data_IF_209712015636
#
_entry.id   IF_209712015636
#
_cell.length_a   1.000
_cell.length_b   1.000
_cell.length_c   1.000
_cell.angle_alpha   90.00
_cell.angle_beta   90.00
_cell.angle_gamma   90.00
#
_symmetry.space_group_name_H-M   'P 1'
#
loop_
_entity.id
_entity.type
_entity.pdbx_description
1 polymer ?
#
# COMPACT_ATOMS: atom_id res chain seq x y z
N UNK A 1 26.87 -13.56 18.27
CA UNK A 1 26.37 -13.13 16.97
C UNK A 1 24.69 -12.60 16.98
N UNK A 2 24.40 -11.67 16.51
CA UNK A 2 22.66 -11.86 16.24
C UNK A 2 22.18 -12.87 14.89
N UNK A 3 21.19 -13.56 15.47
CA UNK A 3 20.25 -14.23 14.60
C UNK A 3 20.53 -13.56 13.17
N UNK A 4 20.23 -14.38 12.00
CA UNK A 4 19.49 -13.65 11.01
C UNK A 4 17.75 -13.12 11.46
N UNK A 5 17.62 -11.76 11.09
CA UNK A 5 16.46 -11.18 11.09
C UNK A 5 16.43 -10.40 12.48
N UNK A 6 16.76 -10.48 13.58
CA UNK A 6 17.14 -10.29 14.77
C UNK A 6 17.36 -8.63 15.23
N UNK A 7 17.72 -7.97 13.76
CA UNK A 7 18.22 -7.03 13.04
C UNK A 7 16.99 -6.02 12.46
N UNK A 8 16.02 -6.90 12.17
CA UNK A 8 15.49 -6.22 10.97
C UNK A 8 14.38 -5.45 11.54
N UNK A 9 13.99 -4.61 11.92
CA UNK A 9 12.92 -3.74 12.35
C UNK A 9 12.52 -2.86 11.49
N UNK A 10 10.87 -2.57 11.38
CA UNK A 10 10.01 -1.81 10.65
C UNK A 10 10.26 -0.74 11.27
N UNK A 11 10.44 0.91 10.71
CA UNK A 11 10.01 2.03 11.37
C UNK A 11 8.67 2.33 11.63
N UNK A 12 8.41 2.29 12.65
CA UNK A 12 7.12 2.13 13.55
C UNK A 12 6.18 3.77 12.69
N UNK A 13 6.73 4.42 13.00
CA UNK A 13 6.51 5.81 13.18
C UNK A 13 6.39 6.17 11.81
N UNK A 14 7.45 6.02 10.39
CA UNK A 14 6.90 6.42 9.22
C UNK A 14 6.04 5.30 8.58
N UNK A 15 5.47 4.17 9.00
CA UNK A 15 3.98 3.24 8.65
C UNK A 15 3.12 4.28 9.26
N UNK A 16 3.12 4.50 10.97
CA UNK A 16 1.95 5.17 11.24
C UNK A 16 1.43 6.58 10.21
N UNK A 17 2.38 7.28 9.82
CA UNK A 17 2.57 8.16 9.25
C UNK A 17 1.84 8.09 8.21
N UNK A 18 2.48 7.13 7.14
CA UNK A 18 1.93 6.56 5.91
C UNK A 18 0.53 6.40 6.08
N UNK A 19 0.12 5.50 7.31
CA UNK A 19 -1.51 4.95 7.54
C UNK A 19 -2.23 6.50 7.12
N UNK A 20 -1.86 7.51 8.18
CA UNK A 20 -2.31 8.96 8.35
C UNK A 20 -2.70 9.51 7.49
N UNK A 21 -1.19 9.41 6.49
CA UNK A 21 -1.41 9.92 5.04
C UNK A 21 -2.48 9.75 3.93
N UNK A 22 -2.68 8.52 3.92
CA UNK A 22 -3.76 8.06 3.23
C UNK A 22 -5.00 7.75 3.41
N UNK A 23 -4.88 7.68 4.87
CA UNK A 23 -6.41 8.19 5.59
C UNK A 23 -7.02 9.71 5.11
N UNK A 24 -6.20 10.45 4.55
CA UNK A 24 -6.67 11.90 4.23
C UNK A 24 -7.84 11.89 2.62
N UNK A 25 -7.18 10.80 2.13
CA UNK A 25 -8.05 10.49 0.98
C UNK A 25 -9.33 10.07 0.81
N UNK A 26 -10.41 10.88 0.42
CA UNK A 26 -11.81 10.22 0.82
C UNK A 26 -11.98 9.88 2.59
N UNK A 27 -12.03 11.07 2.75
CA UNK A 27 -12.49 11.31 4.73
C UNK A 27 -14.02 10.99 5.00
N UNK A 28 -14.52 10.03 5.72
CA UNK A 28 -15.37 9.43 6.05
C UNK A 28 -16.23 9.85 7.09
N UNK A 29 -17.47 9.35 7.79
CA UNK A 29 -17.91 9.59 8.94
C UNK A 29 -17.04 9.47 10.06
N UNK A 30 -17.31 10.01 11.39
CA UNK A 30 -16.80 9.85 12.30
C UNK A 30 -15.19 10.04 12.69
N UNK A 31 -14.06 10.56 11.29
CA UNK A 31 -12.65 10.27 11.08
C UNK A 31 -12.63 8.61 10.64
N UNK A 32 -13.40 8.14 10.28
CA UNK A 32 -13.04 7.11 9.11
C UNK A 32 -12.52 7.41 7.72
N UNK A 33 -13.19 6.01 6.60
CA UNK A 33 -13.03 6.77 5.01
C UNK A 33 -14.03 5.89 4.08
N UNK A 34 -14.07 6.92 3.43
CA UNK A 34 -15.40 6.37 2.19
C UNK A 34 -14.27 6.58 1.09
N UNK A 35 -13.43 5.31 0.61
CA UNK A 35 -12.65 5.58 -0.45
C UNK A 35 -13.16 4.03 -1.36
N UNK A 36 -14.47 4.16 -2.33
CA UNK A 36 -14.91 2.96 -2.70
C UNK A 36 -14.49 2.82 -4.15
N UNK A 37 -14.36 1.17 -4.32
CA UNK A 37 -13.30 1.24 -5.42
C UNK A 37 -13.94 1.89 -6.94
N UNK A 38 -12.76 2.14 -7.71
CA UNK A 38 -12.89 2.63 -8.63
C UNK A 38 -13.97 4.27 -9.16
N UNK A 39 -13.34 4.81 -7.80
CA UNK A 39 -14.03 6.44 -7.26
C UNK A 39 -12.69 7.17 -8.00
N UNK A 40 -12.66 8.33 -7.77
CA UNK A 40 -11.89 9.23 -7.76
C UNK A 40 -11.03 9.73 -6.72
N UNK A 41 -11.65 9.29 -5.67
CA UNK A 41 -10.41 9.10 -4.43
C UNK A 41 -10.13 7.29 -4.04
N UNK A 42 -9.86 6.47 -4.75
CA UNK A 42 -9.48 5.59 -4.82
C UNK A 42 -8.72 5.18 -6.32
N UNK A 43 -8.79 6.40 -6.89
CA UNK A 43 -7.71 6.34 -7.55
C UNK A 43 -6.74 7.33 -7.42
N UNK A 44 -7.38 8.81 -6.64
CA UNK A 44 -6.20 9.05 -5.67
C UNK A 44 -4.87 8.45 -5.21
N UNK A 45 -6.03 7.59 -4.24
CA UNK A 45 -5.53 6.26 -3.25
C UNK A 45 -3.91 5.56 -3.88
N UNK A 46 -4.43 5.08 -5.57
CA UNK A 46 -3.82 4.11 -5.61
C UNK A 46 -2.40 4.60 -6.23
N UNK A 47 -2.55 6.37 -6.84
CA UNK A 47 -1.66 6.66 -7.27
C UNK A 47 -0.81 7.31 -6.09
N UNK A 48 -1.16 7.71 -4.77
CA UNK A 48 -0.66 8.18 -3.64
C UNK A 48 0.15 6.69 -3.58
N UNK A 49 -0.19 5.53 -3.33
CA UNK A 49 0.42 4.57 -3.15
C UNK A 49 1.95 3.96 -4.20
N UNK A 50 1.19 4.48 -5.63
CA UNK A 50 2.24 4.04 -6.84
C UNK A 50 3.62 5.31 -6.28
N UNK A 51 3.37 6.56 -6.14
CA UNK A 51 4.17 7.31 -5.57
C UNK A 51 4.86 6.67 -4.80
N UNK A 52 4.47 5.95 -3.57
CA UNK A 52 5.76 5.67 -2.28
C UNK A 52 6.36 4.27 -3.00
N UNK A 53 5.61 3.50 -3.83
CA UNK A 53 6.51 2.50 -4.81
C UNK A 53 7.70 3.00 -5.23
N UNK A 54 7.38 3.74 -6.09
CA UNK A 54 8.14 4.39 -7.07
C UNK A 54 9.59 5.36 -6.49
N UNK A 55 9.17 5.98 -5.24
CA UNK A 55 10.13 6.22 -4.27
C UNK A 55 11.45 5.51 -3.77
N UNK A 56 10.22 4.61 -3.49
CA UNK A 56 11.33 2.46 -2.89
C UNK A 56 12.19 2.20 -4.17
N UNK A 57 11.88 2.38 -5.39
CA UNK A 57 13.07 1.71 -6.47
C UNK A 57 12.24 0.77 -7.22
N UNK A 58 10.55 0.43 -6.40
CA UNK A 58 10.13 -0.15 -7.07
C UNK A 58 9.71 0.01 -8.65
N UNK A 59 9.16 -1.06 -9.33
CA UNK A 59 8.68 -1.23 -10.54
C UNK A 59 7.03 -1.67 -10.35
N UNK A 60 6.26 -0.47 -11.23
CA UNK A 60 5.03 -1.03 -10.79
C UNK A 60 4.55 -1.94 -12.55
N UNK A 61 3.11 -2.54 -12.41
CA UNK A 61 2.83 -3.75 -13.42
C UNK A 61 0.84 -3.08 -12.89
N UNK A 62 0.56 -3.18 -13.44
CA UNK A 62 -1.21 -3.11 -13.71
C UNK A 62 -1.47 -4.69 -14.33
N UNK A 63 -2.40 -5.52 -13.62
CA UNK A 63 -3.71 -6.26 -14.78
C UNK A 63 -4.78 -5.82 -15.49
N UNK A 64 -5.41 -6.85 -16.31
CA UNK A 64 -6.29 -6.19 -16.71
C UNK A 64 -7.61 -6.07 -15.94
N UNK A 65 -7.51 -6.67 -14.62
CA UNK A 65 -8.10 -5.91 -13.21
C UNK A 65 -8.02 -4.85 -12.82
N UNK A 66 -6.95 -4.32 -12.94
CA UNK A 66 -6.81 -3.39 -12.16
C UNK A 66 -5.87 -3.36 -10.93
N UNK A 67 -5.70 -4.65 -10.89
CA UNK A 67 -4.61 -4.92 -9.75
C UNK A 67 -3.26 -4.48 -9.97
N UNK A 68 -2.98 -3.61 -8.84
CA UNK A 68 -1.51 -3.19 -8.92
C UNK A 68 -0.57 -3.74 -8.17
N UNK A 69 0.70 -3.68 -9.04
CA UNK A 69 1.83 -4.61 -8.62
C UNK A 69 3.21 -4.19 -8.21
N UNK A 70 3.40 -3.85 -6.62
CA UNK A 70 5.15 -2.98 -7.17
C UNK A 70 5.75 -4.05 -6.64
N UNK A 71 6.94 -4.18 -7.47
CA UNK A 71 8.00 -5.35 -7.50
C UNK A 71 9.45 -4.96 -7.20
N UNK A 72 10.20 -5.08 -6.50
CA UNK A 72 11.50 -4.88 -5.86
C UNK A 72 12.04 -5.76 -6.23
N UNK A 73 13.12 -5.60 -7.24
CA UNK A 73 13.80 -6.97 -8.01
C UNK A 73 14.01 -7.52 -6.74
N UNK A 74 14.15 -8.72 -6.86
CA UNK A 74 15.39 -9.84 -6.48
C UNK A 74 16.87 -9.84 -6.78
N UNK A 75 17.69 -10.76 -6.44
CA UNK A 75 19.32 -11.00 -7.07
C UNK A 75 19.12 -12.12 -7.72
N UNK A 76 17.82 -12.78 -8.05
CA UNK A 76 17.64 -13.95 -8.88
C UNK A 76 15.92 -13.33 -9.40
N UNK A 77 16.52 -13.37 -11.14
CA UNK A 77 15.56 -13.12 -11.59
C UNK A 77 14.41 -14.14 -12.17
N UNK A 78 14.98 -15.15 -12.04
CA UNK A 78 13.71 -16.00 -12.68
C UNK A 78 13.37 -16.66 -11.26
N UNK A 79 13.68 -16.77 -10.28
CA UNK A 79 12.94 -16.70 -8.93
C UNK A 79 11.22 -16.45 -8.93
N UNK A 80 10.75 -17.31 -8.31
CA UNK A 80 9.36 -16.53 -8.01
C UNK A 80 8.99 -16.11 -7.23
N UNK A 81 8.01 -14.49 -7.30
CA UNK A 81 8.04 -13.60 -6.72
C UNK A 81 7.08 -14.08 -4.99
N UNK A 82 7.58 -13.63 -4.05
CA UNK A 82 6.54 -13.58 -2.84
C UNK A 82 6.11 -12.28 -2.66
N UNK A 83 4.59 -12.63 -2.95
CA UNK A 83 3.62 -11.76 -2.92
C UNK A 83 3.00 -11.26 -1.41
N UNK A 84 2.70 -10.01 -1.00
CA UNK A 84 2.32 -9.34 0.10
C UNK A 84 1.53 -8.38 -0.43
N UNK A 85 0.14 -8.07 0.24
CA UNK A 85 -1.08 -6.94 -0.10
C UNK A 85 -2.09 -7.78 0.57
N UNK A 86 -3.27 -6.50 0.17
CA UNK A 86 -4.36 -6.50 0.61
C UNK A 86 -5.40 -5.69 -0.59
N UNK A 87 -6.16 -4.85 0.11
CA UNK A 87 -6.87 -3.72 -0.48
C UNK A 87 -6.58 -2.28 -0.36
N UNK A 88 -7.62 -1.04 -1.10
CA UNK A 88 -6.89 -0.04 -0.95
C UNK A 88 -8.23 0.96 -1.01
N UNK A 89 -9.30 0.12 -1.17
CA UNK A 89 -10.96 0.73 -1.11
C UNK A 89 -10.93 0.49 0.10
N UNK A 90 -12.09 1.23 0.75
CA UNK A 90 -13.21 1.39 1.74
C UNK A 90 -14.75 0.61 1.66
N UNK A 91 -15.33 0.74 2.23
CA UNK A 91 -16.75 0.86 2.74
C UNK A 91 -17.41 2.05 2.74
N UNK A 92 -18.56 2.88 2.33
CA UNK A 92 -18.77 3.69 2.55
C UNK A 92 -18.79 4.53 3.97
N UNK A 93 -18.54 3.85 4.86
CA UNK A 93 -18.99 4.05 6.48
C UNK A 93 -17.60 3.75 6.79
N UNK A 94 -16.13 3.46 6.25
CA UNK A 94 -15.00 2.26 6.61
C UNK A 94 -14.16 2.82 8.04
N UNK A 95 -13.50 1.93 8.38
CA UNK A 95 -12.32 2.58 8.92
C UNK A 95 -10.87 2.98 8.63
N UNK A 96 -10.09 3.47 9.50
CA UNK A 96 -8.62 3.82 8.65
C UNK A 96 -7.62 3.01 8.32
N UNK A 97 -7.95 1.40 8.87
CA UNK A 97 -7.03 0.81 9.03
C UNK A 97 -7.75 -0.79 8.11
N UNK A 98 -8.54 -0.94 7.33
CA UNK A 98 -9.25 -2.21 6.92
C UNK A 98 -8.60 -1.85 5.34
N UNK A 99 -7.92 -2.93 5.19
CA UNK A 99 -6.86 -3.19 3.96
C UNK A 99 -5.60 -2.74 4.23
#
# INVERSE_FOLDING_TARGET
>A
MAAPGENLKINGDRLWDSLMEMAKIGPGVAGGNNRQTVTDEDSEGRHLFQSWCAAAGMTMGLDQMGNMFARREGTDVDALPVYVGSHLDTQPTGGKYDG
#
